data_IF_187453874152
#
_entry.id   IF_187453874152
#
_cell.length_a   1.000
_cell.length_b   1.000
_cell.length_c   1.000
_cell.angle_alpha   90.00
_cell.angle_beta   90.00
_cell.angle_gamma   90.00
#
_symmetry.space_group_name_H-M   'P 1'
#
loop_
_entity.id
_entity.type
_entity.pdbx_description
1 polymer ?
#
# COMPACT_ATOMS: atom_id res chain seq x y z
N UNK A 1 -1.42 -22.96 -8.84
CA UNK A 1 -1.55 -21.61 -8.04
C UNK A 1 -0.05 -21.43 -7.94
N UNK A 2 1.15 -20.30 -7.87
CA UNK A 2 2.46 -20.14 -7.53
C UNK A 2 2.61 -21.05 -5.94
N UNK A 3 4.16 -20.95 -6.71
CA UNK A 3 5.30 -21.44 -5.43
C UNK A 3 5.82 -20.27 -5.09
N UNK A 4 6.12 -18.73 -5.26
CA UNK A 4 6.43 -17.88 -5.13
C UNK A 4 5.09 -16.61 -4.92
N UNK A 5 5.30 -15.61 -3.72
CA UNK A 5 4.15 -14.24 -4.23
C UNK A 5 5.43 -13.14 -3.49
N UNK A 6 4.93 -11.88 -4.46
CA UNK A 6 5.91 -11.06 -4.03
C UNK A 6 4.96 -9.86 -3.44
N UNK A 7 4.85 -9.87 -2.15
CA UNK A 7 4.33 -9.25 -0.71
C UNK A 7 4.26 -7.78 -0.95
N UNK A 8 3.66 -6.74 -1.48
CA UNK A 8 4.24 -5.58 -0.99
C UNK A 8 3.52 -4.80 0.10
N UNK A 9 3.93 -4.40 0.67
CA UNK A 9 4.19 -3.90 2.32
C UNK A 9 3.83 -2.00 1.97
N UNK A 10 3.01 -1.89 2.66
CA UNK A 10 3.47 -0.29 2.87
C UNK A 10 4.76 0.26 4.23
N UNK A 11 5.46 1.07 3.88
CA UNK A 11 6.16 1.72 4.80
C UNK A 11 5.83 3.08 5.18
N UNK A 12 5.61 2.75 6.69
CA UNK A 12 4.38 3.60 6.79
C UNK A 12 5.41 5.13 7.70
N UNK A 13 6.62 4.65 7.72
CA UNK A 13 7.69 5.42 8.78
C UNK A 13 8.56 5.34 9.17
N UNK A 14 9.27 3.65 8.39
CA UNK A 14 10.63 3.19 8.85
C UNK A 14 10.46 3.29 10.72
N UNK A 15 12.20 2.81 11.01
CA UNK A 15 11.68 2.37 12.40
C UNK A 15 11.57 4.05 13.00
N UNK A 16 11.09 3.94 13.99
CA UNK A 16 10.89 5.14 15.30
C UNK A 16 12.36 5.63 15.28
N UNK A 17 13.34 5.57 15.41
CA UNK A 17 14.45 5.95 15.34
C UNK A 17 14.96 6.69 13.72
N UNK A 18 14.02 6.67 12.78
CA UNK A 18 14.26 7.33 11.51
C UNK A 18 13.35 7.87 11.28
N UNK A 19 12.42 8.35 12.16
CA UNK A 19 11.01 9.00 12.46
C UNK A 19 11.42 10.29 11.56
N UNK A 20 12.31 11.15 12.39
CA UNK A 20 13.14 12.38 11.79
C UNK A 20 13.33 12.44 9.97
N UNK A 21 14.33 11.68 9.59
CA UNK A 21 14.79 11.58 8.63
C UNK A 21 13.02 11.19 7.50
N UNK A 22 12.38 10.43 7.63
CA UNK A 22 11.22 10.12 6.96
C UNK A 22 10.51 11.39 7.27
N UNK A 23 10.08 11.92 8.28
CA UNK A 23 9.55 13.37 8.13
C UNK A 23 9.87 14.58 7.19
N UNK A 24 11.26 14.63 7.23
CA UNK A 24 12.63 15.20 6.11
C UNK A 24 11.77 15.13 4.96
N UNK A 25 12.03 13.83 4.76
CA UNK A 25 11.69 13.32 3.65
C UNK A 25 9.98 14.21 2.89
N UNK A 26 9.20 13.77 3.49
CA UNK A 26 8.06 14.02 3.16
C UNK A 26 7.75 15.03 2.86
N UNK A 27 8.32 16.62 3.65
CA UNK A 27 8.54 17.44 3.45
C UNK A 27 9.27 17.86 2.25
N UNK A 28 10.12 16.91 1.65
CA UNK A 28 11.01 17.28 0.17
C UNK A 28 12.28 17.28 0.29
N UNK A 29 12.95 16.99 1.89
CA UNK A 29 14.63 17.01 1.66
C UNK A 29 15.49 16.62 1.20
N UNK A 30 15.92 17.24 0.09
CA UNK A 30 16.58 16.17 -1.30
C UNK A 30 17.23 15.33 -0.59
N UNK A 31 18.38 15.54 0.72
CA UNK A 31 18.86 14.41 1.19
C UNK A 31 18.72 13.32 1.83
N UNK A 32 17.42 13.31 2.66
CA UNK A 32 16.49 12.64 3.14
C UNK A 32 15.69 11.71 2.49
N UNK A 33 15.66 12.36 1.30
CA UNK A 33 14.31 11.78 0.27
C UNK A 33 15.79 10.64 -0.61
N UNK A 34 16.75 10.96 -0.96
CA UNK A 34 18.17 10.08 -1.56
C UNK A 34 18.12 9.00 -0.42
N UNK A 35 18.20 9.35 0.87
CA UNK A 35 18.19 8.15 1.63
C UNK A 35 17.35 7.11 1.90
N UNK A 36 16.20 7.27 1.69
CA UNK A 36 15.41 6.69 1.72
C UNK A 36 14.36 6.22 0.88
N UNK A 37 14.14 6.76 -0.68
CA UNK A 37 13.87 6.58 -1.51
C UNK A 37 14.12 4.94 -2.31
N UNK A 38 13.79 4.00 -2.35
CA UNK A 38 13.93 2.70 -2.69
C UNK A 38 13.01 1.24 -2.38
N UNK A 39 12.96 0.46 -3.37
CA UNK A 39 12.70 -0.70 -2.50
C UNK A 39 13.31 -1.23 -0.88
N UNK A 40 12.55 -1.38 0.03
CA UNK A 40 13.28 -2.37 1.18
C UNK A 40 13.02 -3.05 1.20
N UNK A 41 13.39 -3.92 2.02
CA UNK A 41 13.30 -5.50 2.69
C UNK A 41 14.09 -6.62 2.60
N UNK A 42 14.17 -7.51 3.20
CA UNK A 42 14.69 -8.28 3.81
C UNK A 42 15.94 -8.90 2.93
N UNK A 43 16.93 -8.96 3.12
CA UNK A 43 17.64 -9.68 2.06
C UNK A 43 18.65 -8.68 1.00
N UNK A 44 18.32 -7.23 0.89
CA UNK A 44 18.27 -6.18 -0.29
C UNK A 44 20.02 -5.76 0.01
N UNK A 45 20.96 -5.34 -0.64
CA UNK A 45 22.43 -5.37 -0.60
C UNK A 45 22.08 -3.88 0.01
N UNK A 46 22.60 -3.51 0.97
CA UNK A 46 22.65 -2.14 1.69
C UNK A 46 21.53 -1.22 2.04
N UNK A 47 20.22 -1.97 1.85
CA UNK A 47 19.02 -1.76 3.19
C UNK A 47 19.79 -1.39 4.48
N UNK A 48 19.29 -0.23 4.89
CA UNK A 48 19.21 0.39 6.46
C UNK A 48 18.64 -0.17 7.29
N UNK A 49 17.74 -1.19 6.66
CA UNK A 49 16.95 -1.92 7.98
C UNK A 49 15.71 -1.32 8.00
N UNK A 50 15.15 0.31 7.43
CA UNK A 50 13.88 1.00 7.80
C UNK A 50 12.89 -0.08 7.75
N UNK A 51 12.69 -0.79 7.00
CA UNK A 51 11.37 -2.52 7.25
C UNK A 51 11.45 -2.84 8.78
N UNK A 52 11.82 -2.74 9.43
CA UNK A 52 12.35 -3.70 10.09
C UNK A 52 11.04 -3.85 11.33
N UNK A 53 10.33 -2.44 11.63
CA UNK A 53 9.76 -2.10 13.23
C UNK A 53 8.23 -2.58 11.92
N UNK A 54 7.94 -2.62 10.64
CA UNK A 54 6.86 -2.24 9.81
C UNK A 54 6.13 -3.51 9.96
N UNK A 55 4.80 -2.90 10.08
CA UNK A 55 3.93 -4.34 10.41
C UNK A 55 2.72 -4.39 9.58
N UNK A 56 3.01 -3.81 8.26
CA UNK A 56 1.93 -3.87 6.92
C UNK A 56 1.90 -5.18 6.45
N UNK A 57 2.50 -6.20 6.80
CA UNK A 57 2.56 -7.43 5.71
C UNK A 57 1.78 -8.31 7.25
N UNK A 58 1.96 -8.21 8.45
CA UNK A 58 1.77 -9.51 9.74
C UNK A 58 0.56 -10.10 9.55
N UNK A 59 -0.64 -9.63 9.13
CA UNK A 59 -1.66 -10.05 8.48
C UNK A 59 -1.53 -10.88 7.94
N UNK A 60 -1.58 -10.33 6.47
CA UNK A 60 -1.09 -11.30 5.07
C UNK A 60 -0.15 -12.44 5.70
N UNK A 61 0.91 -12.15 6.49
CA UNK A 61 1.98 -13.40 6.51
C UNK A 61 1.36 -14.47 8.02
N UNK A 62 0.29 -14.07 8.84
CA UNK A 62 -0.22 -14.96 9.68
C UNK A 62 -1.46 -15.64 8.90
N UNK A 63 -2.30 -14.93 7.81
CA UNK A 63 -3.42 -15.44 7.25
C UNK A 63 -2.72 -16.61 6.00
N UNK A 64 -2.03 -16.39 5.67
CA UNK A 64 -1.43 -17.46 3.75
C UNK A 64 -1.35 -18.46 4.77
N UNK A 65 -0.85 -18.69 5.51
CA UNK A 65 -0.21 -20.63 6.15
C UNK A 65 -1.94 -21.38 6.31
N UNK A 66 -2.50 -20.38 6.91
CA UNK A 66 -4.22 -20.73 7.83
C UNK A 66 -4.93 -20.87 6.23
N UNK A 67 -5.15 -19.88 4.92
CA UNK A 67 -5.62 -19.98 3.91
C UNK A 67 -4.99 -21.63 3.20
N UNK A 68 -3.43 -21.81 2.95
CA UNK A 68 -3.44 -23.14 2.42
C UNK A 68 -3.19 -23.76 2.81
N UNK A 69 -3.33 -24.45 4.45
CA UNK A 69 -3.99 -25.79 5.03
C UNK A 69 -5.33 -25.54 4.55
N UNK A 70 -6.38 -24.71 4.86
CA UNK A 70 -7.69 -24.76 4.72
C UNK A 70 -8.05 -25.85 3.48
N UNK A 71 -7.37 -25.28 2.56
CA UNK A 71 -7.02 -25.29 0.63
C UNK A 71 -5.63 -26.87 0.42
N UNK A 72 -5.84 -27.36 1.27
CA UNK A 72 -4.94 -28.83 1.67
C UNK A 72 -3.67 -28.63 0.76
N UNK A 73 -2.97 -27.18 0.62
CA UNK A 73 -2.01 -26.74 -0.23
C UNK A 73 -1.18 -26.57 0.57
N UNK A 74 0.77 -26.68 -0.23
CA UNK A 74 1.89 -25.55 0.53
C UNK A 74 1.65 -24.73 0.42
N UNK A 75 1.76 -23.37 1.41
CA UNK A 75 2.18 -22.48 1.26
C UNK A 75 2.95 -21.70 0.46
N UNK A 76 2.82 -20.68 0.07
CA UNK A 76 3.63 -20.18 -1.62
C UNK A 76 5.17 -19.51 -0.51
N UNK A 77 6.03 -19.42 -1.08
CA UNK A 77 7.01 -18.58 -0.22
C UNK A 77 7.13 -17.15 -0.34
N UNK A 78 7.34 -16.31 0.51
CA UNK A 78 6.61 -14.77 0.04
C UNK A 78 7.83 -14.15 0.43
N UNK A 79 8.16 -13.40 -0.59
CA UNK A 79 9.18 -11.84 -0.92
C UNK A 79 8.69 -11.20 -0.41
N UNK A 80 9.13 -10.49 0.93
CA UNK A 80 8.26 -9.11 1.28
C UNK A 80 8.98 -7.96 0.57
N UNK A 81 8.38 -7.10 0.85
CA UNK A 81 9.35 -5.23 0.11
C UNK A 81 8.11 -4.23 0.06
N UNK A 82 8.67 -3.79 0.45
CA UNK A 82 8.02 -1.99 1.00
C UNK A 82 8.57 -0.80 0.23
N UNK A 83 8.15 -0.67 -1.35
CA UNK A 83 8.26 0.57 -1.65
C UNK A 83 7.84 1.41 -0.76
N UNK A 84 8.93 2.87 -1.11
CA UNK A 84 8.89 4.07 -0.13
C UNK A 84 9.47 5.26 -1.02
N UNK A 85 8.62 6.30 -1.24
CA UNK A 85 8.85 7.63 -1.59
C UNK A 85 8.59 7.08 -3.68
N UNK A 86 7.80 5.97 -3.95
CA UNK A 86 7.94 6.17 -5.04
C UNK A 86 7.04 6.71 -5.73
N UNK A 87 5.51 7.47 -5.38
CA UNK A 87 4.99 8.28 -5.62
C UNK A 87 5.14 9.04 -6.51
N UNK A 88 4.52 9.21 -7.79
CA UNK A 88 4.86 10.08 -8.87
C UNK A 88 5.54 9.21 -10.12
N UNK A 89 6.95 8.89 -9.71
CA UNK A 89 7.81 8.09 -10.80
C UNK A 89 8.14 6.86 -10.00
N UNK A 90 7.19 5.59 -10.04
CA UNK A 90 7.96 4.25 -9.75
C UNK A 90 8.77 3.42 -10.90
N UNK A 91 8.87 3.68 -11.78
CA UNK A 91 9.45 3.29 -12.76
C UNK A 91 11.34 3.59 -12.52
N UNK A 92 11.22 5.02 -12.00
CA UNK A 92 12.45 4.96 -11.46
C UNK A 92 13.24 4.80 -10.09
N UNK A 93 12.34 3.74 -9.67
CA UNK A 93 12.49 3.42 -7.90
C UNK A 93 13.42 2.54 -7.68
N UNK A 94 14.58 2.84 -6.90
CA UNK A 94 15.72 2.64 -7.02
C UNK A 94 15.47 1.05 -6.40
N UNK A 95 15.91 -0.04 -7.11
CA UNK A 95 15.26 -1.68 -6.68
C UNK A 95 14.12 -2.19 -7.43
N UNK A 96 13.21 -1.52 -8.68
CA UNK A 96 12.27 -1.85 -9.27
C UNK A 96 12.57 -3.07 -9.97
N UNK A 97 13.81 -2.95 -10.67
CA UNK A 97 14.50 -4.22 -11.45
C UNK A 97 14.24 -5.58 -11.16
N UNK A 98 14.55 -5.65 -9.39
CA UNK A 98 14.01 -6.97 -8.84
C UNK A 98 12.75 -7.31 -8.81
N UNK A 99 11.89 -5.82 -8.32
CA UNK A 99 10.59 -6.70 -8.32
C UNK A 99 9.55 -7.13 -9.91
N UNK A 100 10.71 -6.01 -11.14
CA UNK A 100 10.32 -6.96 -12.23
C UNK A 100 10.66 -8.52 -12.67
N UNK A 101 11.79 -8.70 -12.02
CA UNK A 101 12.75 -9.73 -12.60
C UNK A 101 11.59 -11.19 -11.59
N UNK A 102 11.44 -10.77 -10.32
CA UNK A 102 10.57 -11.72 -9.46
C UNK A 102 9.06 -11.83 -9.97
N UNK A 103 8.36 -10.73 -10.93
CA UNK A 103 6.99 -11.16 -11.27
C UNK A 103 7.38 -11.94 -12.83
N UNK A 104 8.49 -11.33 -13.64
CA UNK A 104 9.02 -12.18 -15.11
C UNK A 104 9.02 -13.83 -14.23
N UNK A 105 9.59 -13.98 -13.03
CA UNK A 105 9.68 -15.36 -12.59
C UNK A 105 8.67 -16.23 -12.15
N UNK A 106 7.15 -15.70 -12.65
CA UNK A 106 5.85 -16.25 -12.24
C UNK A 106 5.46 -15.82 -11.13
N UNK A 107 6.38 -15.14 -9.75
CA UNK A 107 5.50 -14.56 -8.87
C UNK A 107 4.04 -13.91 -9.03
N UNK A 108 3.67 -14.85 -8.10
CA UNK A 108 2.02 -13.95 -7.72
C UNK A 108 2.59 -12.52 -7.09
N UNK A 109 1.74 -11.42 -7.01
CA UNK A 109 1.73 -9.90 -6.37
C UNK A 109 0.53 -9.64 -5.42
N UNK A 110 0.80 -9.58 -4.38
CA UNK A 110 -0.29 -9.33 -3.09
C UNK A 110 0.55 -7.67 -3.04
N UNK A 111 -0.51 -6.93 -2.47
CA UNK A 111 -0.19 -5.38 -2.05
C UNK A 111 -1.01 -5.25 -1.04
N UNK A 112 -0.88 -4.90 -0.02
CA UNK A 112 -1.37 -4.82 1.45
C UNK A 112 -1.47 -3.10 1.15
N UNK A 113 -2.90 -2.46 2.10
CA UNK A 113 -2.78 -1.15 2.30
C UNK A 113 -3.96 -0.65 2.75
N UNK A 114 -4.61 0.22 3.40
CA UNK A 114 -5.82 1.00 3.85
C UNK A 114 -6.36 1.90 3.10
N UNK A 115 -7.01 2.05 1.66
CA UNK A 115 -7.29 2.71 0.73
C UNK A 115 -7.40 4.28 1.58
N UNK A 116 -8.16 4.52 2.14
CA UNK A 116 -8.67 5.86 2.99
C UNK A 116 -8.70 5.41 4.57
N UNK A 117 -8.38 6.79 4.72
CA UNK A 117 -8.34 6.84 6.71
C UNK A 117 -8.49 8.23 6.46
N UNK A 118 -9.94 8.53 7.61
CA UNK A 118 -11.18 9.46 7.71
C UNK A 118 -11.35 9.31 8.91
N UNK A 119 -11.39 10.85 9.37
CA UNK A 119 -12.16 11.21 10.83
C UNK A 119 -10.93 12.09 11.65
N UNK A 120 -11.56 12.10 12.58
CA UNK A 120 -10.95 13.20 13.29
C UNK A 120 -9.19 12.76 13.92
N UNK A 121 -8.93 11.69 14.03
CA UNK A 121 -7.75 10.84 14.16
C UNK A 121 -6.95 11.29 13.03
N UNK A 122 -7.23 11.60 11.35
CA UNK A 122 -6.48 11.53 10.69
C UNK A 122 -6.56 13.00 9.83
N UNK A 123 -6.89 14.19 10.97
CA UNK A 123 -7.13 15.20 10.51
C UNK A 123 -8.45 15.74 9.87
N UNK A 124 -9.49 14.93 9.20
CA UNK A 124 -10.83 15.12 8.68
C UNK A 124 -11.28 16.66 9.46
N UNK A 125 -11.81 17.52 8.42
CA UNK A 125 -12.67 19.00 9.07
C UNK A 125 -13.83 18.35 9.72
N UNK A 126 -14.23 18.88 10.67
CA UNK A 126 -15.85 18.29 11.05
C UNK A 126 -16.95 18.63 10.17
N UNK A 127 -17.09 19.61 8.76
CA UNK A 127 -17.77 19.47 7.56
C UNK A 127 -17.79 18.66 6.79
N UNK A 128 -15.99 17.80 6.59
CA UNK A 128 -15.89 17.08 5.80
C UNK A 128 -16.12 15.27 6.28
N UNK A 129 -16.33 15.66 7.88
CA UNK A 129 -16.67 14.01 8.57
C UNK A 129 -17.97 13.24 8.24
N UNK A 130 -18.02 11.97 8.08
CA UNK A 130 -19.18 11.01 7.06
C UNK A 130 -18.65 10.04 7.80
N UNK A 131 -20.00 9.38 8.14
CA UNK A 131 -20.54 7.97 9.04
C UNK A 131 -21.69 7.18 8.13
N UNK A 132 -21.64 6.18 8.49
CA UNK A 132 -22.72 4.72 8.16
C UNK A 132 -22.62 4.83 6.39
N UNK A 133 -23.71 5.10 6.22
CA UNK A 133 -23.91 4.80 4.48
C UNK A 133 -22.95 5.90 3.41
N UNK A 134 -23.01 7.39 4.33
CA UNK A 134 -22.44 8.50 3.64
C UNK A 134 -20.84 8.04 3.21
N UNK A 135 -20.26 7.44 4.15
CA UNK A 135 -18.75 6.79 4.98
C UNK A 135 -18.71 5.96 3.49
N UNK A 136 -19.49 5.03 3.72
CA UNK A 136 -18.96 3.36 2.98
C UNK A 136 -19.04 4.51 1.30
N UNK A 137 -19.89 5.26 1.13
CA UNK A 137 -20.25 5.63 -0.33
C UNK A 137 -19.08 6.75 -0.53
N UNK A 138 -18.63 7.23 0.02
CA UNK A 138 -16.93 8.17 -0.15
C UNK A 138 -16.02 7.34 -0.19
N UNK A 139 -15.65 6.02 0.30
CA UNK A 139 -14.47 5.30 0.85
C UNK A 139 -15.13 4.29 -1.07
N UNK A 140 -15.90 4.32 -1.29
CA UNK A 140 -16.05 3.19 -2.60
C UNK A 140 -15.93 4.31 -4.13
N UNK A 141 -16.15 5.76 -3.92
CA UNK A 141 -15.81 6.80 -4.67
C UNK A 141 -14.36 6.93 -4.70
N UNK A 142 -13.63 7.62 -3.64
CA UNK A 142 -12.55 7.41 -3.20
C UNK A 142 -11.52 6.28 -4.00
N UNK A 143 -11.94 4.95 -3.48
CA UNK A 143 -11.13 4.22 -4.02
C UNK A 143 -10.95 3.53 -5.26
N UNK A 144 -12.66 3.55 -5.89
CA UNK A 144 -12.73 3.77 -7.41
C UNK A 144 -11.82 4.64 -8.16
N UNK A 145 -11.87 6.06 -7.68
CA UNK A 145 -10.87 7.18 -8.14
C UNK A 145 -9.48 7.23 -8.23
N UNK A 146 -8.79 6.36 -7.35
CA UNK A 146 -7.51 5.97 -7.27
C UNK A 146 -7.26 4.69 -7.98
N UNK A 147 -7.84 3.97 -8.06
CA UNK A 147 -7.86 2.31 -9.15
C UNK A 147 -8.07 2.98 -10.85
N UNK A 148 -8.89 3.84 -10.80
CA UNK A 148 -9.39 4.53 -11.76
C UNK A 148 -7.91 5.24 -12.46
N UNK A 149 -7.16 6.22 -11.74
CA UNK A 149 -6.02 6.76 -11.81
C UNK A 149 -5.04 5.67 -12.21
N UNK A 150 -4.37 4.91 -11.14
CA UNK A 150 -3.41 3.74 -11.58
C UNK A 150 -3.79 3.06 -13.24
N UNK A 151 -5.01 2.46 -13.57
CA UNK A 151 -5.48 1.91 -15.01
C UNK A 151 -5.05 2.95 -15.79
N UNK A 152 -5.01 4.16 -16.25
CA UNK A 152 -4.30 4.66 -16.98
C UNK A 152 -3.02 5.41 -16.75
N UNK A 153 -1.86 4.77 -15.77
CA UNK A 153 -0.91 5.06 -15.55
C UNK A 153 -0.21 6.54 -15.04
N UNK A 154 -1.89 7.23 -14.66
CA UNK A 154 -1.40 8.74 -14.40
C UNK A 154 -1.21 8.95 -12.43
N UNK A 155 0.09 8.36 -12.29
CA UNK A 155 0.53 8.47 -10.98
C UNK A 155 0.60 9.37 -10.39
N UNK A 156 0.47 10.66 -11.19
CA UNK A 156 0.77 12.45 -10.04
C UNK A 156 -0.66 12.41 -9.76
N UNK A 157 -1.94 11.93 -10.39
CA UNK A 157 -3.25 11.79 -10.19
C UNK A 157 -3.34 11.01 -9.03
N UNK A 158 -2.87 10.07 -9.27
CA UNK A 158 -3.43 9.08 -7.57
C UNK A 158 -2.36 9.39 -6.95
N UNK A 159 -1.35 9.82 -6.90
CA UNK A 159 -0.87 10.35 -5.47
C UNK A 159 -1.91 11.31 -5.27
N UNK A 160 -1.96 12.21 -6.06
CA UNK A 160 -3.02 13.40 -5.35
C UNK A 160 -4.54 13.03 -4.96
N UNK A 161 -4.99 11.89 -5.00
CA UNK A 161 -6.29 11.14 -4.48
C UNK A 161 -5.66 10.57 -3.15
N UNK A 162 -4.60 9.64 -2.98
CA UNK A 162 -4.11 9.21 -2.02
C UNK A 162 -3.37 10.39 -0.87
N UNK A 163 -3.23 11.48 -1.04
CA UNK A 163 -2.93 12.53 -0.29
C UNK A 163 -4.12 12.97 0.21
N UNK A 164 -5.08 13.58 -0.36
CA UNK A 164 -6.50 13.86 -0.07
C UNK A 164 -6.90 12.41 1.37
N UNK A 165 -7.47 11.26 0.44
CA UNK A 165 -7.90 10.29 0.99
C UNK A 165 -6.52 9.74 2.39
N UNK A 166 -5.95 10.60 2.76
CA UNK A 166 -4.57 10.09 3.72
C UNK A 166 -3.52 8.49 3.04
N UNK A 167 -4.47 7.98 1.67
CA UNK A 167 -4.18 6.46 1.65
C UNK A 167 -2.96 6.05 1.86
N UNK A 168 -2.91 4.96 2.75
CA UNK A 168 -1.59 4.14 2.43
C UNK A 168 -0.93 3.28 0.84
N UNK A 169 -1.81 3.03 0.59
CA UNK A 169 -1.53 2.46 -1.10
C UNK A 169 -0.88 3.08 -1.97
N UNK A 170 -0.54 4.76 -1.97
CA UNK A 170 -0.05 5.96 -2.17
C UNK A 170 1.63 5.14 -2.75
N UNK A 171 2.23 4.28 -2.20
CA UNK A 171 3.38 4.21 -2.75
C UNK A 171 3.58 2.46 -2.71
N UNK A 172 2.36 1.84 -2.66
CA UNK A 172 2.31 0.15 -3.01
C UNK A 172 1.73 0.20 -4.42
N UNK A 173 1.05 1.39 -4.55
CA UNK A 173 -0.31 1.17 -5.15
C UNK A 173 0.35 1.84 -6.56
N UNK A 174 1.50 2.52 -6.55
CA UNK A 174 2.22 3.30 -8.08
C UNK A 174 2.67 2.20 -8.55
N UNK A 175 3.79 1.63 -7.22
CA UNK A 175 4.30 0.41 -8.04
C UNK A 175 4.05 -1.22 -8.42
N UNK A 176 2.31 -0.98 -7.71
CA UNK A 176 1.90 -2.49 -8.35
C UNK A 176 1.22 -2.45 -9.96
N UNK A 177 1.13 -0.82 -10.27
CA UNK A 177 0.52 -0.29 -11.49
C UNK A 177 1.26 -0.52 -12.20
N UNK A 178 2.64 0.37 -11.96
CA UNK A 178 3.87 -0.07 -13.10
C UNK A 178 4.03 -1.11 -12.82
N UNK A 179 4.53 -2.07 -12.51
CA UNK A 179 5.02 -3.63 -12.90
C UNK A 179 3.80 -4.41 -13.05
N UNK A 180 2.49 -4.24 -13.04
CA UNK A 180 1.50 -5.08 -13.69
C UNK A 180 0.28 -4.17 -14.48
N UNK A 181 0.80 -3.48 -15.59
CA UNK A 181 -0.03 -3.02 -16.02
C UNK A 181 -1.77 -3.47 -15.86
N UNK A 182 -2.96 -2.34 -15.92
CA UNK A 182 -4.08 -3.35 -15.90
C UNK A 182 -5.07 -2.32 -15.04
N UNK A 183 -6.06 -3.12 -14.36
CA UNK A 183 -7.14 -2.10 -13.84
C UNK A 183 -7.24 -2.97 -12.39
N UNK A 184 -8.07 -2.22 -11.94
CA UNK A 184 -8.61 -2.56 -10.69
C UNK A 184 -10.01 -2.80 -10.22
N UNK A 185 -10.45 -3.32 -9.20
CA UNK A 185 -11.83 -3.43 -9.03
C UNK A 185 -12.51 -3.68 -7.05
N UNK A 186 -12.85 -3.30 -6.71
CA UNK A 186 -13.48 -3.21 -5.13
C UNK A 186 -14.15 -4.72 -5.43
N UNK A 187 -13.84 -5.58 -4.54
CA UNK A 187 -14.70 -6.94 -4.19
C UNK A 187 -15.43 -6.66 -3.06
N UNK A 188 -14.74 -6.89 -1.87
CA UNK A 188 -15.73 -6.16 -0.44
C UNK A 188 -15.10 -4.83 -0.04
N UNK A 189 -15.84 -4.67 0.80
CA UNK A 189 -15.35 -3.36 1.63
C UNK A 189 -16.01 -2.85 2.49
N UNK A 190 -15.10 -2.59 3.86
CA UNK A 190 -15.90 -2.47 5.53
C UNK A 190 -15.52 -1.47 5.84
N UNK A 191 -16.13 -0.54 6.81
CA UNK A 191 -15.05 0.60 7.44
C UNK A 191 -14.70 -0.34 8.93
N UNK A 192 -14.01 0.36 9.10
CA UNK A 192 -13.29 -0.33 10.58
C UNK A 192 -13.38 0.75 11.28
N UNK A 193 -13.95 0.80 12.99
CA UNK A 193 -13.80 1.89 13.74
C UNK A 193 -13.22 2.07 13.85
N UNK A 194 -11.87 2.89 14.45
CA UNK A 194 -10.52 3.18 14.22
C UNK A 194 -10.46 3.86 15.48
N UNK A 195 -11.44 4.90 15.98
CA UNK A 195 -11.02 5.86 17.42
C UNK A 195 -10.77 5.07 18.45
N UNK A 196 -11.15 3.55 18.76
CA UNK A 196 -10.44 3.34 20.16
C UNK A 196 -8.86 3.09 19.89
N UNK A 197 -8.42 2.39 18.63
CA UNK A 197 -7.25 2.09 18.63
C UNK A 197 -6.35 3.39 18.53
N UNK A 198 -6.56 4.83 18.02
CA UNK A 198 -6.26 5.79 18.08
C UNK A 198 -6.55 6.80 19.53
N UNK A 199 -7.23 5.91 20.51
CA UNK A 199 -7.69 6.76 21.62
C UNK A 199 -8.34 8.26 21.19
N UNK A 200 -9.12 8.54 20.27
CA UNK A 200 -9.58 9.89 19.82
C UNK A 200 -11.20 9.47 19.45
N UNK A 201 -12.15 10.90 19.21
CA UNK A 201 -13.47 10.63 18.70
C UNK A 201 -13.62 10.46 18.05
N UNK A 202 -14.59 9.60 17.97
CA UNK A 202 -15.50 9.20 16.40
C UNK A 202 -15.78 10.42 15.66
N UNK A 203 -16.22 10.38 14.66
CA UNK A 203 -15.73 9.13 13.85
C UNK A 203 -14.49 9.14 13.26
N UNK A 204 -13.77 8.35 13.24
CA UNK A 204 -12.40 7.84 13.01
C UNK A 204 -12.41 6.55 12.52
N UNK A 205 -12.31 6.05 10.96
CA UNK A 205 -12.42 5.28 10.36
C UNK A 205 -11.12 4.98 9.26
N UNK A 206 -10.95 3.53 9.01
CA UNK A 206 -10.23 2.99 8.03
C UNK A 206 -10.87 1.94 6.93
N UNK A 207 -10.95 2.44 5.55
CA UNK A 207 -11.34 1.27 4.53
C UNK A 207 -10.77 0.33 4.63
N UNK A 208 -11.12 -0.86 5.05
CA UNK A 208 -10.59 -2.38 4.82
C UNK A 208 -11.44 -2.92 3.59
N UNK A 209 -10.34 -2.45 2.93
CA UNK A 209 -10.98 -3.13 1.48
C UNK A 209 -10.59 -4.54 0.93
N UNK A 210 -11.19 -5.23 0.44
CA UNK A 210 -10.74 -6.48 -0.55
C UNK A 210 -10.47 -5.85 -1.96
N UNK A 211 -9.42 -5.94 -2.65
CA UNK A 211 -9.58 -5.01 -4.35
C UNK A 211 -8.75 -6.19 -4.68
N UNK A 212 -8.98 -6.35 -6.46
CA UNK A 212 -8.23 -6.91 -7.38
C UNK A 212 -7.62 -6.14 -8.07
N UNK A 213 -6.83 -6.65 -8.81
CA UNK A 213 -5.91 -6.13 -9.69
C UNK A 213 -5.34 -6.60 -11.23
N UNK A 214 -6.02 -6.89 -12.34
CA UNK A 214 -6.16 -7.77 -12.90
C UNK A 214 -5.16 -6.88 -14.68
N UNK A 215 -4.38 -7.90 -15.19
CA UNK A 215 -3.05 -7.08 -15.93
C UNK A 215 -4.27 -7.00 -17.16
N UNK A 216 -3.72 -5.82 -18.15
CA UNK A 216 -4.34 -5.74 -19.36
C UNK A 216 -4.16 -6.86 -20.58
N UNK A 217 -5.60 -6.89 -20.92
CA UNK A 217 -5.43 -7.95 -21.98
C UNK A 217 -3.94 -7.68 -23.22
N UNK A 218 -3.16 -8.87 -23.45
CA UNK A 218 -2.08 -9.20 -24.14
C UNK A 218 -0.45 -8.38 -23.24
N UNK A 219 -0.32 -9.11 -22.23
CA UNK A 219 0.62 -8.85 -21.16
C UNK A 219 1.32 -10.19 -20.55
#
# INVERSE_FOLDING_TARGET
>A
GCEHVLALGVLHGGREADAALVSAARRGDPAARAALRRVHGPGIAGDGGHWRDEFSLDGFMALLPLAARRCARRAPTVVARFPFLSAGDPAALPGIDELRALIAGGCAVVATADPVHHGVGYGTLLAAQRTGDDALALACSSISAQLAALAVGNHAAFAARCAADASDFRDTGAVLAELIPGSGAIRDLILVDYAPTLAVAAPTWVAAGLLSWRPAAGC
#
